data_IF_849598424623
#
_entry.id   IF_849598424623
#
_cell.length_a   1.000
_cell.length_b   1.000
_cell.length_c   1.000
_cell.angle_alpha   90.00
_cell.angle_beta   90.00
_cell.angle_gamma   90.00
#
_symmetry.space_group_name_H-M   'P 1'
#
loop_
_entity.id
_entity.type
_entity.pdbx_description
1 polymer ?
#
# COMPACT_ATOMS: atom_id res chain seq x y z
N UNK A 1 5.05 -7.70 -36.27
CA UNK A 1 5.65 -7.29 -35.76
C UNK A 1 6.86 -8.35 -35.80
N UNK A 2 8.33 -7.83 -35.84
CA UNK A 2 9.26 -9.17 -36.11
C UNK A 2 9.33 -10.10 -34.41
N UNK A 3 9.66 -11.57 -34.70
CA UNK A 3 9.88 -11.95 -33.16
C UNK A 3 11.59 -12.47 -33.14
N UNK A 4 11.62 -12.69 -32.38
CA UNK A 4 12.80 -13.22 -31.74
C UNK A 4 12.78 -14.65 -32.60
N UNK A 5 14.12 -14.90 -33.35
CA UNK A 5 14.56 -16.25 -33.91
C UNK A 5 14.71 -17.47 -32.74
N UNK A 6 14.48 -18.24 -33.03
CA UNK A 6 15.27 -19.56 -32.27
C UNK A 6 15.80 -20.52 -33.44
N UNK A 7 16.70 -21.28 -32.60
CA UNK A 7 17.58 -22.68 -33.22
C UNK A 7 15.88 -23.94 -33.57
N UNK A 8 15.54 -24.48 -34.57
CA UNK A 8 14.60 -25.57 -34.17
C UNK A 8 15.03 -26.87 -34.51
N UNK A 9 16.50 -26.95 -33.96
CA UNK A 9 17.69 -28.63 -34.07
C UNK A 9 17.39 -28.78 -35.59
N UNK A 10 17.16 -30.23 -36.28
CA UNK A 10 17.66 -29.95 -37.34
C UNK A 10 16.91 -29.74 -38.57
N UNK A 11 16.08 -29.02 -38.32
CA UNK A 11 14.96 -28.04 -39.29
C UNK A 11 15.59 -26.33 -39.67
N UNK A 12 15.97 -26.21 -38.96
CA UNK A 12 16.71 -24.67 -39.26
C UNK A 12 16.35 -23.59 -38.44
N UNK A 13 16.27 -21.93 -39.15
CA UNK A 13 15.89 -21.28 -38.17
C UNK A 13 14.34 -20.82 -38.06
N UNK A 14 13.68 -20.50 -36.91
CA UNK A 14 12.25 -20.12 -36.78
C UNK A 14 11.56 -19.17 -36.03
N UNK A 15 10.95 -18.53 -36.43
CA UNK A 15 10.61 -17.67 -34.98
C UNK A 15 9.97 -18.11 -33.48
N UNK A 16 10.23 -17.35 -32.59
CA UNK A 16 9.51 -18.09 -31.74
C UNK A 16 7.80 -17.71 -31.55
N UNK A 17 7.72 -18.91 -30.71
CA UNK A 17 6.01 -18.74 -30.25
C UNK A 17 5.86 -17.52 -29.24
N UNK A 18 4.31 -17.42 -28.93
CA UNK A 18 4.16 -16.33 -28.17
C UNK A 18 5.06 -17.53 -26.31
N UNK A 19 4.56 -18.22 -26.22
CA UNK A 19 4.55 -19.19 -24.95
C UNK A 19 5.91 -19.10 -25.10
N UNK A 20 6.91 -19.45 -25.99
CA UNK A 20 8.52 -19.58 -25.59
C UNK A 20 9.48 -17.99 -25.45
N UNK A 21 8.55 -17.08 -25.82
CA UNK A 21 8.95 -15.75 -25.54
C UNK A 21 8.93 -15.36 -23.97
N UNK A 22 7.28 -16.23 -23.57
CA UNK A 22 7.10 -15.93 -22.32
C UNK A 22 8.00 -16.61 -21.46
N UNK A 23 8.80 -17.78 -21.58
CA UNK A 23 9.63 -18.57 -20.69
C UNK A 23 10.92 -17.44 -20.95
N UNK A 24 11.23 -16.96 -21.89
CA UNK A 24 11.97 -15.91 -21.37
C UNK A 24 12.18 -14.49 -20.74
N UNK A 25 10.61 -14.18 -21.11
CA UNK A 25 10.58 -12.99 -20.06
C UNK A 25 10.18 -13.40 -18.47
N UNK A 26 10.10 -14.84 -18.15
CA UNK A 26 10.26 -15.49 -16.76
C UNK A 26 11.34 -15.34 -16.40
N UNK A 27 12.68 -15.85 -17.14
CA UNK A 27 13.94 -15.51 -16.33
C UNK A 27 14.00 -14.37 -16.73
N UNK A 28 13.78 -13.04 -17.08
CA UNK A 28 14.10 -11.83 -17.17
C UNK A 28 13.66 -11.24 -15.77
N UNK A 29 12.26 -11.88 -15.29
CA UNK A 29 11.54 -11.42 -14.17
C UNK A 29 12.05 -11.83 -13.22
N UNK A 30 12.65 -13.19 -13.23
CA UNK A 30 13.03 -13.84 -12.05
C UNK A 30 14.60 -13.36 -11.61
N UNK A 31 15.47 -12.63 -12.34
CA UNK A 31 15.98 -12.17 -12.28
C UNK A 31 15.74 -10.69 -11.90
N UNK A 32 15.19 -9.58 -12.34
CA UNK A 32 14.69 -8.73 -11.76
C UNK A 32 14.06 -8.57 -10.75
N UNK A 33 13.13 -9.35 -10.18
CA UNK A 33 12.97 -9.69 -8.69
C UNK A 33 14.22 -10.43 -7.82
N UNK A 34 14.78 -10.57 -8.34
CA UNK A 34 16.56 -10.95 -7.10
C UNK A 34 17.44 -9.98 -7.82
N UNK A 35 17.15 -8.64 -8.66
CA UNK A 35 18.39 -7.73 -8.34
C UNK A 35 18.54 -6.82 -6.73
N UNK A 36 19.63 -6.96 -6.52
CA UNK A 36 19.75 -6.27 -5.32
C UNK A 36 20.88 -4.51 -5.58
N UNK A 37 21.00 -4.73 -7.16
CA UNK A 37 21.97 -3.61 -7.48
C UNK A 37 21.43 -2.95 -8.79
N UNK A 38 21.20 -1.69 -9.10
CA UNK A 38 20.50 -1.41 -10.24
C UNK A 38 18.76 -1.53 -9.87
N UNK A 39 18.32 -1.03 -9.15
CA UNK A 39 17.17 -1.87 -8.78
C UNK A 39 15.61 -0.77 -9.46
N UNK A 40 15.94 -0.27 -10.28
CA UNK A 40 14.73 0.95 -11.41
C UNK A 40 13.80 -0.36 -10.93
N UNK A 41 12.56 0.23 -11.17
CA UNK A 41 11.44 0.00 -11.19
C UNK A 41 11.05 -0.88 -9.58
N UNK A 42 11.90 -1.18 -8.98
CA UNK A 42 11.85 -1.64 -7.68
C UNK A 42 10.83 -0.58 -6.70
N UNK A 43 10.45 -1.65 -5.39
CA UNK A 43 9.66 -0.80 -4.30
C UNK A 43 9.48 -0.87 -2.99
N UNK A 44 10.15 0.37 -2.31
CA UNK A 44 10.40 0.18 -0.80
C UNK A 44 9.39 1.04 -0.16
N UNK A 45 9.32 0.72 1.40
CA UNK A 45 8.74 1.30 2.02
C UNK A 45 9.70 1.86 3.53
N UNK A 46 9.19 3.48 3.65
CA UNK A 46 9.74 3.62 4.78
C UNK A 46 11.40 3.43 4.93
N UNK A 47 12.43 3.29 3.48
CA UNK A 47 13.30 2.81 3.50
C UNK A 47 13.51 3.84 2.06
N UNK A 48 15.04 3.57 1.62
CA UNK A 48 15.64 3.74 0.08
C UNK A 48 15.04 5.70 -0.24
N UNK A 49 15.79 6.24 0.86
CA UNK A 49 14.83 7.65 1.01
C UNK A 49 15.47 8.85 -0.18
N UNK A 50 16.46 8.29 -1.14
CA UNK A 50 16.94 8.70 -2.27
C UNK A 50 16.08 8.19 -3.54
N UNK A 51 14.82 6.96 -3.35
CA UNK A 51 13.96 6.41 -3.98
C UNK A 51 12.75 7.80 -4.83
N UNK A 52 12.12 7.43 -5.64
CA UNK A 52 11.02 8.64 -5.90
C UNK A 52 9.77 7.95 -4.96
N UNK A 53 9.08 9.28 -3.99
CA UNK A 53 7.79 8.70 -3.17
C UNK A 53 6.83 8.26 -4.29
N UNK A 54 5.88 7.60 -4.46
CA UNK A 54 5.05 7.33 -4.93
C UNK A 54 3.66 7.44 -4.11
N UNK A 55 3.82 7.87 -2.97
CA UNK A 55 2.44 8.17 -1.88
C UNK A 55 2.80 7.75 -0.27
N UNK A 56 2.04 8.56 0.82
CA UNK A 56 2.24 8.09 1.72
C UNK A 56 0.81 8.17 2.39
N UNK A 57 0.87 6.68 3.33
CA UNK A 57 -0.30 6.83 4.54
C UNK A 57 0.26 7.60 5.38
N UNK A 58 -0.84 7.79 6.21
CA UNK A 58 -1.14 8.34 7.36
C UNK A 58 -1.79 7.12 8.21
N UNK A 59 -1.09 6.58 9.20
CA UNK A 59 -2.10 6.30 10.01
C UNK A 59 -1.88 6.97 11.26
N UNK A 60 -3.63 7.04 11.66
CA UNK A 60 -3.81 8.34 12.50
C UNK A 60 -4.83 7.88 14.44
N UNK A 61 -4.36 8.20 15.03
CA UNK A 61 -4.86 7.68 16.23
C UNK A 61 -4.71 8.94 17.39
N UNK A 62 -5.69 8.47 18.19
CA UNK A 62 -5.86 9.45 19.40
C UNK A 62 -4.81 8.96 20.54
N UNK A 63 -4.17 9.72 21.43
CA UNK A 63 -3.57 10.00 22.47
C UNK A 63 -3.86 9.42 23.82
N UNK A 64 -5.66 9.67 23.64
CA UNK A 64 -5.98 8.64 25.25
C UNK A 64 -6.78 7.80 24.86
N UNK A 65 -6.89 6.89 26.08
CA UNK A 65 -7.44 5.55 25.69
C UNK A 65 -9.13 5.74 25.87
N UNK A 66 -9.64 4.34 25.06
CA UNK A 66 -10.95 4.77 25.14
C UNK A 66 -11.73 4.70 26.72
N UNK A 67 -12.26 5.46 27.05
CA UNK A 67 -13.31 5.52 27.22
C UNK A 67 -12.91 7.37 28.87
N UNK A 68 -11.95 7.66 28.24
CA UNK A 68 -11.12 8.48 28.68
C UNK A 68 -12.30 10.15 28.62
N UNK A 69 -13.16 10.96 29.51
CA UNK A 69 -13.45 11.93 29.79
C UNK A 69 -13.14 13.26 30.68
N UNK A 70 -13.21 14.22 30.73
CA UNK A 70 -13.57 14.94 29.48
C UNK A 70 -11.81 14.58 28.17
N UNK A 71 -12.39 14.00 26.93
CA UNK A 71 -11.23 13.77 26.36
C UNK A 71 -11.10 14.76 25.56
N UNK A 72 -9.37 14.61 25.03
CA UNK A 72 -8.46 16.42 24.33
C UNK A 72 -8.94 15.72 22.85
N UNK A 73 -8.52 16.75 22.02
CA UNK A 73 -8.31 16.54 20.52
C UNK A 73 -7.07 16.27 19.99
N UNK A 74 -6.18 15.49 20.73
CA UNK A 74 -4.49 14.81 20.38
C UNK A 74 -5.01 14.06 19.52
N UNK A 75 -4.04 14.38 18.46
CA UNK A 75 -3.91 12.86 17.08
C UNK A 75 -2.45 13.09 16.89
N UNK A 76 -2.30 11.78 16.79
CA UNK A 76 -0.60 11.15 16.61
C UNK A 76 -0.80 10.66 15.22
N UNK A 77 0.09 10.96 14.27
CA UNK A 77 0.02 10.39 12.92
C UNK A 77 1.41 9.36 12.93
N UNK A 78 1.80 8.44 12.82
CA UNK A 78 2.67 7.24 12.21
C UNK A 78 2.83 7.08 10.78
N UNK A 79 3.35 8.08 9.91
CA UNK A 79 3.41 7.93 8.09
C UNK A 79 4.12 6.67 7.56
N UNK A 80 3.96 6.45 6.82
CA UNK A 80 4.18 4.89 5.72
C UNK A 80 4.54 5.88 4.56
N UNK A 81 5.66 5.79 4.43
CA UNK A 81 6.11 6.31 2.63
C UNK A 81 6.56 5.60 1.86
N UNK A 82 5.38 4.86 0.53
CA UNK A 82 6.08 4.09 -0.23
C UNK A 82 7.11 4.54 -1.33
N UNK A 83 7.95 4.31 -1.58
CA UNK A 83 8.59 4.54 -2.99
C UNK A 83 8.89 3.56 -4.20
N UNK A 84 8.70 4.04 -5.58
CA UNK A 84 9.90 3.37 -6.45
C UNK A 84 11.17 3.72 -7.11
N UNK A 85 12.24 3.27 -7.10
CA UNK A 85 12.96 3.47 -7.78
C UNK A 85 13.13 3.93 -9.14
N UNK A 86 13.02 5.30 -9.27
CA UNK A 86 12.93 5.47 -11.06
C UNK A 86 14.14 6.02 -11.58
N UNK A 87 15.10 5.83 -11.00
CA UNK A 87 16.62 6.17 -11.80
C UNK A 87 16.53 6.26 -13.09
N UNK A 88 16.54 7.32 -14.02
CA UNK A 88 17.11 6.73 -15.29
C UNK A 88 18.03 5.59 -15.67
N UNK A 89 17.84 5.49 -16.68
CA UNK A 89 18.37 3.88 -17.39
C UNK A 89 18.64 4.04 -18.35
N UNK A 90 19.93 4.11 -19.25
CA UNK A 90 20.00 3.70 -20.39
C UNK A 90 20.19 2.78 -21.00
N UNK A 91 19.89 1.35 -21.98
CA UNK A 91 19.64 0.31 -21.69
C UNK A 91 21.15 0.11 -22.84
N UNK A 92 21.31 -0.75 -22.24
CA UNK A 92 23.42 -0.96 -23.29
C UNK A 92 23.01 -2.96 -22.92
N UNK A 93 22.22 -3.57 -23.69
CA UNK A 93 22.28 -5.36 -22.96
C UNK A 93 23.12 -5.57 -24.22
N UNK A 94 24.30 -6.44 -23.57
CA UNK A 94 25.46 -7.09 -24.15
C UNK A 94 25.05 -8.26 -25.29
N UNK A 95 23.67 -8.07 -25.38
CA UNK A 95 23.21 -9.12 -27.28
C UNK A 95 21.85 -8.47 -27.05
N UNK A 96 21.40 -8.35 -28.28
CA UNK A 96 19.67 -8.45 -29.01
C UNK A 96 19.63 -9.27 -29.37
N UNK A 97 18.34 -9.98 -29.55
CA UNK A 97 17.91 -11.12 -30.38
C UNK A 97 17.64 -10.70 -31.54
N UNK A 98 17.99 -11.68 -32.58
CA UNK A 98 17.59 -11.29 -33.97
C UNK A 98 16.31 -11.49 -34.60
N UNK A 99 15.88 -11.48 -35.85
CA UNK A 99 14.49 -11.33 -35.73
C UNK A 99 14.64 -11.23 -37.20
N UNK A 100 13.51 -11.96 -38.30
CA UNK A 100 12.93 -11.29 -39.61
C UNK A 100 13.30 -10.43 -39.85
N UNK A 101 14.16 -9.92 -41.12
CA UNK A 101 13.49 -8.66 -41.78
C UNK A 101 12.89 -9.20 -43.27
N UNK A 102 12.08 -7.85 -42.82
CA UNK A 102 10.70 -8.15 -44.53
C UNK A 102 11.03 -7.01 -44.86
N UNK A 103 11.34 -6.91 -45.96
CA UNK A 103 11.23 -5.63 -47.13
C UNK A 103 9.95 -5.58 -48.13
N UNK A 104 8.77 -4.85 -47.85
CA UNK A 104 8.02 -4.69 -48.79
C UNK A 104 6.85 -6.54 -48.60
N UNK A 105 7.07 -6.77 -47.15
CA UNK A 105 6.21 -8.20 -47.14
C UNK A 105 7.24 -9.03 -47.24
N UNK A 106 8.09 -9.35 -48.56
CA UNK A 106 9.46 -10.12 -48.98
C UNK A 106 10.14 -10.70 -47.80
N UNK A 107 10.62 -11.63 -47.56
CA UNK A 107 11.62 -11.88 -46.69
C UNK A 107 13.25 -11.25 -47.06
N UNK A 108 14.04 -10.56 -46.59
CA UNK A 108 14.84 -9.56 -46.88
C UNK A 108 16.33 -9.79 -46.06
N UNK A 109 16.18 -11.36 -45.27
CA UNK A 109 17.11 -11.89 -44.55
C UNK A 109 16.82 -11.85 -42.71
N UNK A 110 18.16 -11.62 -42.18
CA UNK A 110 17.32 -11.73 -41.11
C UNK A 110 18.15 -10.40 -40.12
N UNK A 111 17.93 -9.72 -39.16
CA UNK A 111 18.49 -8.46 -38.49
C UNK A 111 18.27 -8.10 -37.33
N UNK A 112 19.71 -7.84 -36.75
CA UNK A 112 19.32 -7.61 -34.20
C UNK A 112 17.93 -6.78 -34.74
N UNK A 113 16.98 -6.97 -33.49
CA UNK A 113 16.26 -5.85 -32.59
C UNK A 113 16.39 -4.61 -32.59
N UNK A 114 16.15 -4.26 -32.84
CA UNK A 114 16.19 -2.60 -32.16
C UNK A 114 15.62 -2.58 -31.28
N UNK A 115 15.78 -1.40 -30.45
CA UNK A 115 15.17 -1.55 -28.76
C UNK A 115 13.77 -0.96 -29.33
N UNK A 116 13.14 -0.59 -30.12
CA UNK A 116 11.48 -0.53 -30.48
C UNK A 116 11.38 -2.23 -30.42
N UNK A 117 11.95 -2.56 -31.71
CA UNK A 117 11.41 -4.32 -31.52
C UNK A 117 11.61 -5.12 -30.21
N UNK A 118 12.53 -4.95 -29.68
CA UNK A 118 12.52 -5.63 -28.11
C UNK A 118 11.40 -5.31 -27.01
N UNK A 119 11.07 -3.52 -27.26
CA UNK A 119 10.22 -3.18 -26.33
C UNK A 119 8.79 -3.63 -26.79
N UNK A 120 8.09 -4.08 -27.56
CA UNK A 120 7.10 -4.46 -28.43
C UNK A 120 6.81 -5.97 -28.00
N UNK A 121 7.65 -6.79 -28.13
CA UNK A 121 7.31 -8.19 -28.31
C UNK A 121 8.06 -8.62 -26.49
N UNK A 122 9.30 -8.29 -25.90
CA UNK A 122 9.94 -8.63 -24.45
C UNK A 122 8.85 -7.54 -23.12
N UNK A 123 9.30 -6.05 -23.43
CA UNK A 123 8.61 -5.16 -22.11
C UNK A 123 7.03 -5.43 -22.43
N UNK A 124 5.80 -5.31 -23.68
CA UNK A 124 4.52 -5.73 -23.43
C UNK A 124 4.09 -7.05 -22.77
N UNK A 125 5.15 -8.11 -22.79
CA UNK A 125 4.89 -9.36 -22.11
C UNK A 125 5.06 -9.15 -20.44
N UNK A 126 6.69 -8.68 -20.56
CA UNK A 126 6.84 -8.37 -19.26
C UNK A 126 5.56 -7.53 -18.07
N UNK A 127 5.09 -6.76 -18.94
CA UNK A 127 3.97 -5.84 -18.40
C UNK A 127 2.55 -6.35 -17.96
N UNK A 128 2.36 -7.32 -19.06
CA UNK A 128 1.36 -8.69 -19.38
C UNK A 128 1.47 -9.58 -18.15
N UNK A 129 2.54 -10.06 -17.73
CA UNK A 129 3.02 -11.13 -16.63
C UNK A 129 2.64 -9.98 -15.26
N UNK A 130 3.87 -9.16 -15.22
CA UNK A 130 3.61 -7.90 -13.87
C UNK A 130 1.80 -8.00 -13.54
N UNK A 131 1.45 -7.15 -14.67
CA UNK A 131 0.06 -7.00 -14.43
C UNK A 131 -1.17 -7.99 -13.92
N UNK A 132 -0.87 -9.22 -14.26
CA UNK A 132 -1.59 -10.99 -13.67
C UNK A 132 -0.69 -11.64 -12.36
N UNK A 133 0.00 -10.57 -11.83
CA UNK A 133 0.81 -10.65 -10.48
C UNK A 133 1.81 -11.40 -9.99
N UNK A 134 2.71 -11.67 -11.62
CA UNK A 134 3.52 -12.75 -11.79
C UNK A 134 4.82 -12.13 -11.12
N UNK A 135 6.00 -12.91 -11.54
CA UNK A 135 7.21 -12.62 -10.44
C UNK A 135 7.77 -11.33 -10.50
N UNK A 136 8.26 -10.54 -9.65
CA UNK A 136 8.49 -8.85 -9.77
C UNK A 136 7.15 -8.47 -9.78
N UNK A 137 6.11 -8.61 -9.51
CA UNK A 137 4.91 -7.64 -8.92
C UNK A 137 5.02 -7.31 -7.60
N UNK A 138 4.04 -6.39 -7.11
CA UNK A 138 4.01 -6.16 -6.17
C UNK A 138 2.69 -6.09 -5.82
N UNK A 139 1.96 -6.45 -4.13
CA UNK A 139 0.70 -6.69 -3.76
C UNK A 139 0.68 -5.96 -2.55
N UNK A 140 -0.19 -5.24 -2.32
CA UNK A 140 -0.60 -4.68 -1.05
C UNK A 140 -1.99 -5.20 -0.29
N UNK A 141 -1.64 -6.50 0.58
CA UNK A 141 -2.75 -6.78 1.42
C UNK A 141 -2.20 -7.35 2.80
N UNK A 142 -3.00 -7.47 3.79
CA UNK A 142 -2.94 -8.24 5.00
C UNK A 142 -1.93 -9.66 4.81
N UNK A 143 -2.17 -10.58 4.23
CA UNK A 143 -1.80 -12.13 3.62
C UNK A 143 -0.98 -12.14 2.53
N UNK A 144 0.35 -12.91 2.21
CA UNK A 144 0.70 -13.44 0.64
C UNK A 144 0.10 -14.12 0.24
N UNK A 145 -0.50 -13.62 -1.08
CA UNK A 145 -1.02 -14.22 -2.11
C UNK A 145 -0.98 -15.33 -2.31
N UNK A 146 -1.61 -16.69 -2.25
CA UNK A 146 -1.65 -17.88 -2.10
C UNK A 146 -0.80 -18.63 -2.76
N UNK A 147 -0.68 -18.81 -4.20
CA UNK A 147 0.31 -19.10 -5.27
C UNK A 147 1.82 -18.73 -5.26
N UNK A 148 2.99 -19.27 -5.31
CA UNK A 148 4.24 -18.55 -5.50
C UNK A 148 4.38 -17.76 -4.05
N UNK A 149 5.71 -17.51 -4.12
CA UNK A 149 6.70 -17.59 -3.00
C UNK A 149 7.04 -15.36 -3.03
N UNK A 150 6.51 -15.21 -1.39
CA UNK A 150 5.91 -13.42 -1.51
C UNK A 150 6.96 -13.55 -0.43
N UNK A 151 7.79 -12.32 -0.78
CA UNK A 151 8.48 -11.47 0.51
C UNK A 151 8.10 -10.35 0.69
N UNK A 152 8.18 -10.09 2.31
CA UNK A 152 7.25 -8.78 2.63
C UNK A 152 8.63 -7.99 2.24
N UNK A 153 7.95 -6.71 2.01
CA UNK A 153 9.12 -4.99 1.49
C UNK A 153 8.46 -4.46 3.00
N UNK A 154 7.27 -4.53 3.13
CA UNK A 154 7.11 -3.62 4.16
C UNK A 154 5.92 -3.87 5.04
N UNK A 155 5.70 -3.48 6.38
CA UNK A 155 4.62 -3.61 7.18
C UNK A 155 3.62 -2.10 7.17
N UNK A 156 2.66 -1.65 7.21
CA UNK A 156 1.49 -0.73 7.46
C UNK A 156 0.79 -1.30 8.87
N UNK A 157 0.61 -0.83 9.39
CA UNK A 157 0.17 -1.32 10.67
C UNK A 157 -0.72 0.14 11.36
N UNK A 158 -2.14 -0.39 11.36
CA UNK A 158 -3.20 0.89 11.83
C UNK A 158 -3.29 0.49 13.32
N UNK A 159 -3.30 1.75 14.29
CA UNK A 159 -2.85 1.59 15.12
C UNK A 159 -4.28 2.33 15.91
N UNK A 160 -4.60 1.88 16.97
CA UNK A 160 -6.20 2.94 17.86
C UNK A 160 -5.66 3.45 18.82
N UNK A 161 -4.23 2.92 19.55
CA UNK A 161 -3.52 3.64 20.43
C UNK A 161 -2.26 2.99 20.43
N UNK A 162 -1.52 4.04 21.18
CA UNK A 162 -0.40 4.06 20.96
C UNK A 162 1.09 2.64 20.83
N UNK A 163 0.34 1.81 21.92
CA UNK A 163 1.47 0.37 21.63
C UNK A 163 -0.01 -0.87 21.62
N UNK A 164 -0.73 -0.81 20.62
CA UNK A 164 -1.51 -1.54 20.47
C UNK A 164 -1.95 -1.41 18.92
N UNK A 165 -1.55 -2.59 17.93
CA UNK A 165 -1.83 -2.27 16.46
C UNK A 165 -3.55 -3.67 16.21
N UNK A 166 -4.21 -2.78 15.35
CA UNK A 166 -5.30 -3.20 15.95
C UNK A 166 -5.28 -4.02 14.12
N UNK A 167 -4.72 -3.89 12.97
CA UNK A 167 -4.62 -4.68 12.09
C UNK A 167 -3.48 -4.46 11.05
N UNK A 168 -2.82 -5.21 10.13
CA UNK A 168 -1.78 -5.12 9.39
C UNK A 168 -1.96 -5.29 7.88
N UNK A 169 -1.58 -4.13 7.21
CA UNK A 169 -1.19 -4.29 5.60
C UNK A 169 0.17 -4.88 5.07
N UNK A 170 0.50 -5.43 4.19
CA UNK A 170 1.71 -5.89 4.35
C UNK A 170 1.99 -5.87 2.62
N UNK A 171 3.02 -5.10 2.39
CA UNK A 171 4.17 -4.57 0.69
C UNK A 171 4.10 -6.11 0.66
N UNK A 172 4.08 -6.91 -0.52
CA UNK A 172 4.48 -8.19 -0.89
C UNK A 172 5.04 -7.98 -2.00
N UNK A 173 6.22 -8.77 -1.99
CA UNK A 173 6.88 -8.60 -3.69
C UNK A 173 6.75 -10.37 -3.92
N UNK A 174 6.39 -10.92 -5.00
CA UNK A 174 6.88 -11.72 -5.65
C UNK A 174 8.21 -12.24 -6.32
N UNK A 175 8.60 -13.50 -5.82
CA UNK A 175 10.19 -13.62 -5.73
C UNK A 175 10.56 -14.80 -6.27
N UNK A 176 9.96 -15.89 -6.55
CA UNK A 176 10.24 -16.87 -7.33
C UNK A 176 8.94 -17.41 -8.11
N UNK A 177 8.77 -18.12 -9.46
CA UNK A 177 7.75 -18.30 -10.13
C UNK A 177 7.94 -19.15 -11.24
N UNK A 178 9.16 -19.54 -12.08
CA UNK A 178 9.46 -20.22 -13.34
C UNK A 178 10.56 -20.46 -13.49
N UNK A 179 11.29 -21.85 -13.33
CA UNK A 179 12.30 -22.51 -13.92
C UNK A 179 12.06 -23.97 -14.47
N UNK A 180 12.01 -23.68 -16.22
CA UNK A 180 12.58 -24.98 -16.69
C UNK A 180 12.90 -24.75 -18.35
N UNK A 181 13.97 -24.63 -18.49
CA UNK A 181 14.63 -24.68 -20.17
C UNK A 181 13.96 -23.53 -21.00
N UNK A 182 14.14 -22.05 -20.66
CA UNK A 182 13.67 -21.19 -21.79
C UNK A 182 14.05 -21.95 -23.11
N UNK A 183 13.75 -21.88 -24.28
CA UNK A 183 13.90 -22.00 -25.36
C UNK A 183 14.51 -20.77 -25.76
N UNK A 184 15.94 -20.72 -26.14
CA UNK A 184 16.88 -19.35 -26.62
C UNK A 184 17.23 -18.33 -27.34
N UNK A 185 16.42 -17.17 -27.67
CA UNK A 185 16.46 -16.47 -28.66
C UNK A 185 18.15 -16.40 -29.55
N UNK A 186 18.36 -16.18 -30.58
CA UNK A 186 19.59 -16.21 -31.46
C UNK A 186 20.03 -14.77 -31.23
N UNK A 187 21.17 -14.43 -31.66
CA UNK A 187 22.01 -13.80 -31.36
C UNK A 187 23.21 -13.86 -32.87
N UNK A 188 23.82 -12.30 -32.99
CA UNK A 188 24.80 -12.15 -33.56
C UNK A 188 26.00 -12.73 -32.48
N UNK A 189 26.95 -13.23 -33.36
CA UNK A 189 28.47 -13.38 -32.54
C UNK A 189 29.38 -13.12 -33.53
N UNK A 190 29.77 -11.98 -34.02
CA UNK A 190 31.02 -11.52 -34.48
C UNK A 190 31.10 -12.33 -36.05
N UNK A 191 31.00 -13.45 -36.07
CA UNK A 191 30.47 -14.09 -37.31
C UNK A 191 29.43 -15.19 -37.54
N UNK A 192 28.84 -15.27 -36.26
CA UNK A 192 28.18 -16.54 -36.63
C UNK A 192 26.74 -16.27 -35.55
N UNK A 193 25.91 -16.99 -35.89
CA UNK A 193 24.34 -16.88 -35.19
C UNK A 193 24.95 -17.96 -33.75
N UNK A 194 24.21 -17.59 -33.11
CA UNK A 194 24.42 -18.66 -31.45
C UNK A 194 23.64 -17.89 -30.51
N UNK A 195 22.95 -19.03 -29.85
CA UNK A 195 21.70 -18.69 -28.66
C UNK A 195 22.34 -17.80 -27.80
N UNK A 196 21.53 -17.24 -27.26
CA UNK A 196 21.95 -15.88 -26.07
C UNK A 196 22.10 -16.94 -24.80
N UNK A 197 23.05 -16.45 -24.25
CA UNK A 197 23.21 -16.80 -22.91
C UNK A 197 21.87 -16.50 -21.68
N UNK A 198 21.98 -16.98 -20.54
CA UNK A 198 20.85 -16.59 -19.76
C UNK A 198 21.71 -14.99 -19.08
N UNK A 199 22.55 -14.91 -18.51
CA UNK A 199 23.31 -13.23 -18.40
C UNK A 199 22.62 -12.34 -19.69
N UNK A 200 22.54 -12.89 -21.02
CA UNK A 200 22.61 -11.71 -22.15
C UNK A 200 21.37 -11.76 -22.14
N UNK A 201 20.64 -12.71 -21.72
CA UNK A 201 18.73 -12.84 -21.60
C UNK A 201 18.33 -11.74 -20.51
N UNK A 202 18.68 -11.85 -19.20
CA UNK A 202 18.99 -10.83 -18.25
C UNK A 202 19.32 -9.34 -18.27
N UNK A 203 20.11 -9.44 -19.27
CA UNK A 203 20.59 -7.93 -18.99
C UNK A 203 19.65 -7.29 -19.95
N UNK A 204 18.89 -7.88 -20.92
CA UNK A 204 17.37 -7.44 -21.48
C UNK A 204 16.27 -6.60 -20.53
N UNK A 205 16.32 -7.41 -18.98
CA UNK A 205 15.85 -6.37 -18.35
C UNK A 205 15.87 -4.98 -18.34
N UNK A 206 16.99 -4.48 -18.22
CA UNK A 206 17.10 -3.04 -18.49
C UNK A 206 16.43 -1.88 -19.70
N UNK A 207 15.93 -2.63 -20.36
CA UNK A 207 14.57 -2.09 -21.60
C UNK A 207 13.66 -2.12 -20.58
N UNK A 208 13.02 -3.25 -19.73
CA UNK A 208 12.19 -2.97 -18.70
C UNK A 208 11.57 -1.83 -17.96
N UNK A 209 13.02 -2.00 -17.34
CA UNK A 209 13.14 -0.55 -16.51
C UNK A 209 13.35 1.21 -17.44
N UNK A 210 14.02 1.25 -18.70
CA UNK A 210 13.90 2.50 -18.76
C UNK A 210 12.58 2.84 -19.35
N UNK A 211 11.46 1.31 -19.80
CA UNK A 211 10.19 1.50 -20.66
C UNK A 211 9.23 2.13 -18.89
N UNK A 212 9.71 1.75 -17.90
CA UNK A 212 9.44 2.00 -16.47
C UNK A 212 9.23 3.67 -15.97
N UNK A 213 10.57 3.85 -16.71
CA UNK A 213 10.92 5.33 -16.23
C UNK A 213 10.13 6.23 -17.50
N UNK A 214 10.37 6.07 -19.05
CA UNK A 214 10.00 7.20 -19.94
C UNK A 214 8.41 6.68 -20.00
N UNK A 215 7.87 5.27 -20.08
CA UNK A 215 6.64 5.45 -20.39
C UNK A 215 5.46 5.72 -19.30
N UNK A 216 6.42 5.36 -17.77
CA UNK A 216 5.54 5.48 -16.92
C UNK A 216 4.24 3.98 -16.77
N UNK A 217 4.35 2.99 -17.62
CA UNK A 217 3.73 2.06 -17.48
C UNK A 217 4.77 0.69 -16.61
N UNK A 218 3.83 0.32 -15.46
CA UNK A 218 4.86 -0.75 -14.41
C UNK A 218 4.95 0.43 -13.27
N UNK A 219 4.86 1.82 -13.39
CA UNK A 219 4.73 2.73 -12.16
C UNK A 219 3.79 2.27 -11.23
N UNK A 220 4.01 1.87 -9.97
CA UNK A 220 2.68 2.04 -8.79
C UNK A 220 2.87 3.76 -8.50
N UNK A 221 1.59 3.45 -7.41
CA UNK A 221 1.27 4.31 -6.74
C UNK A 221 0.36 4.25 -5.78
N UNK A 222 0.45 4.79 -4.40
CA UNK A 222 -0.48 4.93 -3.70
C UNK A 222 -1.86 5.66 -3.59
N UNK A 223 -2.64 5.85 -3.81
CA UNK A 223 -3.91 6.36 -3.88
C UNK A 223 -5.06 6.23 -3.59
N UNK A 224 -6.08 7.07 -2.90
CA UNK A 224 -7.38 6.82 -2.73
C UNK A 224 -7.95 6.51 -4.07
N UNK A 225 -7.69 6.89 -5.32
CA UNK A 225 -8.94 6.57 -6.88
C UNK A 225 -7.55 6.66 -7.76
N UNK A 226 -8.45 6.15 -8.42
CA UNK A 226 -7.22 5.76 -9.86
C UNK A 226 -6.30 7.12 -9.50
N UNK A 227 -4.57 6.95 -10.46
CA UNK A 227 -4.37 8.77 -10.35
C UNK A 227 -4.44 9.02 -11.70
N UNK A 228 -4.89 10.03 -11.67
CA UNK A 228 -4.80 10.94 -13.30
C UNK A 228 -4.99 9.78 -14.70
N UNK A 229 -4.52 10.61 -15.81
CA UNK A 229 -4.72 9.81 -16.73
C UNK A 229 -3.45 8.27 -16.92
N UNK A 230 -4.63 7.32 -18.08
CA UNK A 230 -3.84 6.35 -18.23
C UNK A 230 -5.03 5.13 -17.46
N UNK A 231 -4.36 4.17 -17.87
CA UNK A 231 -5.03 2.67 -17.68
C UNK A 231 -4.49 2.36 -16.46
N UNK A 232 -4.89 2.00 -14.98
CA UNK A 232 -4.78 2.21 -13.99
C UNK A 232 -4.96 0.83 -13.06
N UNK A 233 -4.87 -0.43 -12.41
CA UNK A 233 -5.53 -1.54 -12.18
C UNK A 233 -4.96 -1.67 -10.65
N UNK A 234 -5.71 -1.48 -9.30
CA UNK A 234 -5.36 -2.30 -7.91
C UNK A 234 -5.24 -3.71 -8.06
N UNK A 235 -3.82 -3.11 -7.18
CA UNK A 235 -3.03 -4.54 -7.05
C UNK A 235 -3.36 -5.11 -5.40
N UNK A 236 -3.54 -5.86 -5.21
CA UNK A 236 -4.26 -5.83 -3.60
C UNK A 236 -5.43 -5.41 -3.33
N UNK A 237 -5.64 -5.45 -1.86
CA UNK A 237 -6.74 -4.93 -1.56
C UNK A 237 -6.84 -3.36 -0.81
N UNK A 238 -8.03 -2.42 -0.48
CA UNK A 238 -7.53 -1.27 -0.03
C UNK A 238 -7.81 -1.44 1.43
N UNK A 239 -6.56 -0.57 1.78
CA UNK A 239 -6.51 -0.36 3.46
C UNK A 239 -7.11 0.86 3.79
N UNK A 240 -7.37 0.82 5.19
CA UNK A 240 -7.90 1.71 5.87
C UNK A 240 -7.12 2.55 6.87
N UNK A 241 -7.38 3.60 7.18
CA UNK A 241 -6.65 4.27 8.82
C UNK A 241 -8.09 4.12 9.33
N UNK A 242 -8.11 3.85 10.36
CA UNK A 242 -8.97 3.76 11.63
C UNK A 242 -8.86 4.23 12.55
N UNK A 243 -9.67 5.57 12.82
CA UNK A 243 -9.39 6.53 14.40
C UNK A 243 -10.49 6.26 15.62
N UNK A 244 -10.44 5.86 16.75
CA UNK A 244 -11.62 6.06 17.74
C UNK A 244 -12.30 6.97 17.40
N UNK A 245 -13.65 7.00 17.76
CA UNK A 245 -14.56 8.40 17.75
C UNK A 245 -14.02 9.07 18.96
N UNK A 246 -14.47 10.25 19.02
CA UNK A 246 -14.61 11.20 20.45
C UNK A 246 -15.56 12.39 19.47
N UNK A 247 -17.02 11.64 20.78
CA UNK A 247 -18.39 12.23 20.82
C UNK A 247 -18.63 12.77 22.08
N UNK A 248 -19.13 13.74 21.92
CA UNK A 248 -19.67 14.68 23.53
C UNK A 248 -20.52 14.10 23.67
N UNK A 249 -20.89 13.07 25.23
CA UNK A 249 -21.44 12.79 25.98
C UNK A 249 -22.69 13.24 26.95
N UNK A 250 -23.66 13.33 27.50
CA UNK A 250 -24.04 14.26 28.32
C UNK A 250 -24.23 13.22 29.04
N UNK A 251 -23.74 13.05 30.47
CA UNK A 251 -23.32 12.02 32.16
C UNK A 251 -24.49 12.75 32.74
N UNK A 252 -24.60 14.40 32.42
CA UNK A 252 -25.05 14.75 33.34
C UNK A 252 -26.73 14.46 34.17
N UNK A 253 -27.22 13.94 32.88
CA UNK A 253 -28.40 13.80 33.36
C UNK A 253 -28.74 12.75 34.24
N UNK A 254 -28.36 11.62 33.80
CA UNK A 254 -28.43 10.45 34.64
C UNK A 254 -28.08 10.84 36.42
N UNK A 255 -26.72 11.23 36.52
CA UNK A 255 -26.33 11.59 37.30
C UNK A 255 -26.86 12.52 38.75
N UNK A 256 -27.30 13.87 38.06
CA UNK A 256 -28.18 14.76 38.49
C UNK A 256 -29.54 14.78 39.07
N UNK A 257 -30.33 13.70 38.46
CA UNK A 257 -31.31 13.21 38.40
C UNK A 257 -31.56 12.10 39.87
N UNK A 258 -30.71 11.09 39.90
CA UNK A 258 -30.54 10.30 40.97
C UNK A 258 -30.34 11.10 42.01
N UNK A 259 -29.50 11.71 42.02
CA UNK A 259 -29.02 11.98 43.15
C UNK A 259 -29.76 13.20 43.95
N UNK A 260 -29.99 14.00 43.35
CA UNK A 260 -31.40 15.12 43.65
C UNK A 260 -32.55 14.50 43.83
N UNK A 261 -33.27 13.21 42.77
CA UNK A 261 -34.07 12.99 43.58
C UNK A 261 -34.34 12.10 45.12
N UNK A 262 -32.56 11.17 45.03
CA UNK A 262 -32.64 10.57 46.57
C UNK A 262 -32.09 11.24 47.30
N UNK A 263 -31.18 12.06 47.05
CA UNK A 263 -30.15 12.24 48.36
C UNK A 263 -30.96 13.81 48.91
N UNK A 264 -31.15 14.67 47.98
CA UNK A 264 -32.19 15.52 48.60
C UNK A 264 -33.58 15.75 48.95
N UNK A 265 -34.17 14.48 47.97
CA UNK A 265 -35.49 14.53 48.61
C UNK A 265 -36.06 12.97 49.75
N UNK A 266 -34.63 12.66 50.04
CA UNK A 266 -34.77 11.97 51.37
C UNK A 266 -34.76 12.91 52.77
N UNK A 267 -33.42 13.70 52.03
CA UNK A 267 -32.62 14.39 53.75
C UNK A 267 -33.41 15.30 54.11
N UNK A 268 -33.86 16.08 52.72
CA UNK A 268 -34.80 17.57 53.55
C UNK A 268 -35.61 16.64 53.60
N UNK A 269 -37.03 15.53 53.69
CA UNK A 269 -38.00 15.16 54.03
C UNK A 269 -37.46 14.40 55.04
N UNK A 270 -36.49 13.58 55.99
CA UNK A 270 -36.27 13.63 56.82
C UNK A 270 -35.83 14.62 58.10
N UNK A 271 -35.06 15.42 57.64
CA UNK A 271 -34.49 16.40 58.51
C UNK A 271 -35.47 17.75 58.81
N UNK A 272 -36.09 17.84 58.02
CA UNK A 272 -37.15 18.62 57.89
C UNK A 272 -38.30 18.52 58.95
N UNK A 273 -39.05 17.50 59.16
CA UNK A 273 -40.01 16.74 59.63
C UNK A 273 -39.37 16.58 60.88
N UNK A 274 -37.70 16.15 61.61
CA UNK A 274 -37.16 16.14 62.82
C UNK A 274 -36.66 17.27 63.25
N UNK A 275 -36.29 18.62 62.74
CA UNK A 275 -35.83 19.52 63.23
C UNK A 275 -37.02 21.03 62.93
N UNK A 276 -38.01 20.98 63.25
CA UNK A 276 -38.80 22.14 62.69
C UNK A 276 -39.06 22.98 64.02
N UNK A 277 -37.63 23.85 64.49
CA UNK A 277 -37.87 24.83 65.68
C UNK A 277 -36.40 25.56 65.46
N UNK A 278 -36.77 26.80 65.13
CA UNK A 278 -35.85 28.48 64.78
C UNK A 278 -34.80 28.43 64.74
N UNK A 279 -34.23 27.32 63.72
CA UNK A 279 -32.52 27.69 63.55
C UNK A 279 -32.30 27.32 62.09
N UNK A 280 -33.42 27.15 60.93
CA UNK A 280 -33.17 27.12 59.64
C UNK A 280 -32.62 27.45 58.68
N UNK A 281 -33.14 29.07 59.20
CA UNK A 281 -33.08 29.66 57.92
C UNK A 281 -32.12 30.20 57.47
N UNK A 282 -30.82 30.66 57.94
CA UNK A 282 -29.48 30.83 57.83
C UNK A 282 -28.67 29.60 57.29
N UNK A 283 -28.64 28.56 57.85
CA UNK A 283 -28.41 27.29 57.78
C UNK A 283 -28.80 26.51 56.80
N UNK A 284 -30.16 27.11 55.85
CA UNK A 284 -30.50 26.67 54.79
C UNK A 284 -30.04 26.86 53.37
N UNK A 285 -29.57 28.25 53.81
CA UNK A 285 -29.08 29.80 52.47
C UNK A 285 -28.07 29.01 51.83
N UNK A 286 -27.48 28.97 53.22
CA UNK A 286 -25.51 29.00 53.09
C UNK A 286 -24.90 27.95 52.53
N UNK A 287 -25.55 26.71 53.04
CA UNK A 287 -25.39 25.24 52.81
C UNK A 287 -25.81 24.97 51.22
N UNK A 288 -27.29 25.53 50.79
CA UNK A 288 -27.47 25.32 49.74
C UNK A 288 -27.41 26.01 48.72
N UNK A 289 -26.53 26.87 48.99
CA UNK A 289 -26.33 27.67 48.43
C UNK A 289 -24.30 27.78 47.67
N UNK A 290 -23.77 27.60 48.65
CA UNK A 290 -22.56 26.94 48.76
C UNK A 290 -22.11 25.29 48.19
N UNK A 291 -22.92 24.50 48.68
CA UNK A 291 -22.99 22.96 48.54
C UNK A 291 -23.55 22.71 47.00
N UNK A 292 -24.46 23.07 47.03
CA UNK A 292 -25.00 23.30 45.21
C UNK A 292 -24.46 24.39 44.12
N UNK A 293 -23.89 25.07 44.49
CA UNK A 293 -22.98 25.74 43.66
C UNK A 293 -22.02 25.16 43.57
N UNK A 294 -21.01 24.98 44.16
CA UNK A 294 -20.27 24.23 44.27
C UNK A 294 -20.20 22.72 43.56
N UNK A 295 -21.10 21.95 43.89
CA UNK A 295 -20.90 20.96 43.37
C UNK A 295 -21.79 20.73 41.94
N UNK A 296 -22.66 21.43 41.59
CA UNK A 296 -23.32 22.03 40.44
C UNK A 296 -22.61 22.21 39.51
N UNK A 297 -21.28 23.66 39.82
CA UNK A 297 -20.24 24.13 38.70
C UNK A 297 -19.47 22.84 38.69
N UNK A 298 -18.72 22.02 39.77
CA UNK A 298 -17.99 21.32 39.37
C UNK A 298 -18.32 19.86 38.78
N UNK A 299 -19.44 19.52 39.16
CA UNK A 299 -19.69 18.07 38.55
C UNK A 299 -20.44 18.07 37.31
N UNK A 300 -21.56 19.46 36.81
CA UNK A 300 -21.64 20.04 35.56
C UNK A 300 -20.86 20.00 34.72
N UNK A 301 -19.32 20.81 35.15
CA UNK A 301 -18.29 20.83 34.38
C UNK A 301 -17.93 19.18 33.88
N UNK A 302 -17.32 18.40 35.35
CA UNK A 302 -16.95 17.16 34.85
C UNK A 302 -17.28 16.12 34.04
N UNK A 303 -19.08 16.31 34.07
CA UNK A 303 -19.75 15.29 33.62
C UNK A 303 -19.87 15.99 31.95
N UNK A 304 -19.73 17.10 31.57
CA UNK A 304 -19.87 17.69 30.16
C UNK A 304 -18.27 17.32 29.29
N UNK A 305 -18.71 17.19 28.27
CA UNK A 305 -17.17 16.95 27.48
C UNK A 305 -17.48 15.45 26.45
N UNK A 306 -16.53 15.42 25.76
CA UNK A 306 -16.45 14.23 24.83
C UNK A 306 -15.30 13.29 25.38
N UNK A 307 -15.87 12.02 25.33
CA UNK A 307 -15.65 10.65 25.41
C UNK A 307 -14.95 9.81 24.46
N UNK A 308 -14.13 9.26 24.53
CA UNK A 308 -13.30 8.45 23.68
C UNK A 308 -14.07 7.01 23.44
N UNK A 309 -14.69 6.85 22.35
CA UNK A 309 -16.03 5.86 21.98
C UNK A 309 -14.75 4.76 21.51
N UNK A 310 -15.73 3.57 22.02
CA UNK A 310 -14.85 2.41 21.52
C UNK A 310 -15.09 2.09 20.20
N UNK A 311 -16.70 2.49 19.30
CA UNK A 311 -16.56 3.09 17.93
C UNK A 311 -15.27 3.59 17.45
N UNK A 312 -15.48 3.34 15.67
CA UNK A 312 -14.30 3.40 15.30
C UNK A 312 -14.72 4.52 14.37
N UNK A 313 -14.15 5.40 13.39
CA UNK A 313 -14.33 5.85 11.92
C UNK A 313 -12.92 5.51 10.87
N UNK A 314 -13.76 5.40 9.66
CA UNK A 314 -12.75 5.13 8.63
C UNK A 314 -12.25 6.90 8.57
N UNK A 315 -11.08 6.87 8.28
CA UNK A 315 -10.28 8.58 7.88
C UNK A 315 -9.56 8.70 6.78
N UNK A 316 -9.10 7.58 6.32
CA UNK A 316 -8.63 7.15 4.94
C UNK A 316 -8.91 6.18 4.47
N UNK A 317 -9.24 5.74 3.17
CA UNK A 317 -8.90 4.74 2.32
C UNK A 317 -7.76 4.75 1.29
N UNK A 318 -7.05 4.17 1.34
CA UNK A 318 -5.92 4.05 -0.08
C UNK A 318 -5.93 2.60 -0.57
N UNK A 319 -5.18 2.34 -2.00
CA UNK A 319 -5.19 1.21 -2.63
C UNK A 319 -3.93 1.31 -3.25
N UNK A 320 -3.51 0.29 -3.19
CA UNK A 320 -1.97 0.78 -4.44
C UNK A 320 -2.33 0.13 -6.04
N UNK A 321 -2.13 1.18 -6.66
CA UNK A 321 -2.40 1.42 -8.26
C UNK A 321 -0.99 0.59 -9.14
N UNK A 322 -1.41 0.32 -9.38
CA UNK A 322 -0.14 -0.36 -11.11
C UNK A 322 -0.72 0.28 -12.38
N UNK A 323 -0.04 1.03 -12.57
CA UNK A 323 -0.37 1.65 -14.26
C UNK A 323 0.12 0.41 -14.79
N UNK A 324 -1.01 0.31 -16.16
CA UNK A 324 -0.78 -0.99 -17.13
C UNK A 324 -0.71 -0.59 -18.50
N UNK A 325 -1.09 0.57 -19.10
CA UNK A 325 -1.34 1.24 -20.19
C UNK A 325 -1.09 2.90 -19.80
#
# INVERSE_FOLDING_TARGET
>A
MPKPLKWNGSAGLKEMSAAEIDDNVDLILDHFSGMSSNNTGHLAMNAESGWTDIGTFADTRRDQAQGTHPANTTIHTDNYVFRQNLTDVTPSPTARPFAVKYDGGSFDGMIEMTDAECRADIVDRINIKIAAGGVGSYVLQPAAPGTGTWTNVGTVNNKLAVDSVANSTILWKRTTGSNTTATRPLKWNSNQVKEMSDAEINDLVEMYQESIVDTGIGKYTLAAAAPGTGTWQTVGSAFVDTRKQRTDQNYSGDYTGAYTGNYTGAYTGYYSTYYSGRQVGPYTGYYSGTYTGYYSGTYTGSYTGATIMAATDSVTTMKLWLRTA
#
